data_IF_174315742504
#
_entry.id   IF_174315742504
#
_cell.length_a   1.000
_cell.length_b   1.000
_cell.length_c   1.000
_cell.angle_alpha   90.00
_cell.angle_beta   90.00
_cell.angle_gamma   90.00
#
_symmetry.space_group_name_H-M   'P 1'
#
loop_
_entity.id
_entity.type
_entity.pdbx_description
1 polymer ?
#
# COMPACT_ATOMS: atom_id res chain seq x y z
N UNK A 1 10.89 12.72 15.71
CA UNK A 1 10.54 11.82 15.23
C UNK A 1 10.44 11.06 13.97
N UNK A 2 11.34 10.20 13.71
CA UNK A 2 11.68 9.58 12.80
C UNK A 2 10.21 7.99 12.40
N UNK A 3 9.76 8.21 11.18
CA UNK A 3 8.66 7.12 10.86
C UNK A 3 9.22 6.11 10.43
N UNK A 4 9.35 5.16 10.82
CA UNK A 4 10.21 3.79 10.31
C UNK A 4 9.34 2.65 9.91
N UNK A 5 8.07 2.94 9.74
CA UNK A 5 7.22 1.90 9.52
C UNK A 5 5.93 2.44 9.27
N UNK A 6 5.28 2.18 8.19
CA UNK A 6 3.68 2.62 8.01
C UNK A 6 2.94 1.25 7.84
N UNK A 7 1.57 0.88 7.97
CA UNK A 7 0.35 -0.06 7.98
C UNK A 7 -0.48 0.62 7.64
N UNK A 8 -1.00 -0.03 6.84
CA UNK A 8 -2.33 0.38 5.57
C UNK A 8 -2.99 -0.49 5.29
N UNK A 9 -4.28 -0.13 6.02
CA UNK A 9 -5.57 -1.05 5.58
C UNK A 9 -6.29 -0.94 4.70
N UNK A 10 -6.68 -1.62 3.47
CA UNK A 10 -6.87 -1.94 2.23
C UNK A 10 -5.85 -2.26 1.16
N UNK A 11 -5.99 -2.90 0.64
CA UNK A 11 -4.38 -3.11 -0.26
C UNK A 11 -5.15 -3.39 -1.93
N UNK A 12 -6.60 -3.35 -1.89
CA UNK A 12 -7.23 -3.59 -3.26
C UNK A 12 -6.60 -2.18 -4.04
N UNK A 13 -7.37 -2.39 -5.37
CA UNK A 13 -6.45 -1.21 -6.83
C UNK A 13 -7.96 -0.25 -6.57
N UNK A 14 -7.95 0.88 -7.26
CA UNK A 14 -6.61 1.28 -7.16
C UNK A 14 -5.64 2.20 -5.56
N UNK A 15 -6.48 2.13 -4.70
CA UNK A 15 -5.87 3.15 -3.63
C UNK A 15 -4.92 1.91 -2.77
N UNK A 16 -4.45 1.05 -2.50
CA UNK A 16 -4.06 0.24 -1.77
C UNK A 16 -2.32 0.44 -2.33
N UNK A 17 -2.05 0.05 -3.32
CA UNK A 17 -1.04 -0.23 -3.73
C UNK A 17 -0.46 0.94 -4.61
N UNK A 18 -1.38 2.22 -4.77
CA UNK A 18 -0.66 3.48 -5.18
C UNK A 18 -0.45 4.42 -3.92
N UNK A 19 -0.63 4.17 -2.83
CA UNK A 19 0.01 4.66 -1.80
C UNK A 19 1.30 3.97 -1.25
N UNK A 20 1.51 3.06 -1.55
CA UNK A 20 2.94 2.18 -0.84
C UNK A 20 3.84 3.04 -2.39
N UNK A 21 3.45 2.98 -3.53
CA UNK A 21 4.01 3.83 -4.48
C UNK A 21 4.77 4.98 -4.07
N UNK A 22 3.78 6.12 -3.89
CA UNK A 22 3.49 6.52 -3.48
C UNK A 22 4.83 7.52 -2.47
N UNK A 23 4.34 6.62 -1.43
CA UNK A 23 5.45 6.50 -0.46
C UNK A 23 7.30 6.09 -0.69
N UNK A 24 7.05 5.29 -2.00
CA UNK A 24 8.48 5.24 -2.58
C UNK A 24 8.90 6.32 -3.17
N UNK A 25 8.17 6.70 -3.84
CA UNK A 25 8.74 7.90 -4.99
C UNK A 25 8.70 9.18 -3.62
N UNK A 26 8.55 9.15 -3.38
CA UNK A 26 8.41 10.76 -1.96
C UNK A 26 9.56 10.46 -1.06
N UNK A 27 10.75 9.06 -1.06
CA UNK A 27 11.35 8.65 -0.54
C UNK A 27 11.61 8.31 0.50
N UNK A 28 10.11 7.51 1.21
CA UNK A 28 10.09 7.25 2.35
C UNK A 28 11.02 5.51 2.36
N UNK A 29 11.76 5.41 2.81
CA UNK A 29 12.44 4.34 3.15
C UNK A 29 12.37 2.89 3.89
N UNK A 30 11.35 3.47 4.97
CA UNK A 30 11.04 2.95 5.86
C UNK A 30 10.08 1.48 5.58
N UNK A 31 9.24 0.67 6.56
CA UNK A 31 8.98 -0.41 6.34
C UNK A 31 7.33 -0.36 5.58
N UNK A 32 6.64 -0.54 5.00
CA UNK A 32 5.42 -0.60 4.25
C UNK A 32 4.76 -1.96 4.21
N UNK A 33 3.56 -2.17 4.91
CA UNK A 33 2.73 -3.08 5.26
C UNK A 33 1.83 -2.86 4.32
N UNK A 34 0.69 -3.52 3.62
CA UNK A 34 -0.40 -3.36 3.20
C UNK A 34 -1.48 -4.72 3.73
N UNK A 35 -2.23 -4.07 4.23
CA UNK A 35 -3.50 -5.46 4.84
C UNK A 35 -4.49 -4.95 3.87
N UNK A 36 -4.81 -6.62 3.15
CA UNK A 36 -5.70 -6.71 2.49
C UNK A 36 -6.57 -7.45 3.42
N UNK A 37 -7.96 -7.10 3.10
CA UNK A 37 -9.02 -8.34 3.28
C UNK A 37 -9.54 -9.50 2.01
N UNK A 38 -9.27 -9.44 1.16
CA UNK A 38 -9.55 -10.13 0.15
C UNK A 38 -8.17 -10.85 0.03
N UNK A 39 -8.70 -12.22 -0.38
CA UNK A 39 -7.58 -13.42 -0.31
C UNK A 39 -6.94 -13.97 -1.35
N UNK A 40 -7.27 -13.07 -2.61
CA UNK A 40 -7.10 -12.77 -3.83
C UNK A 40 -5.58 -11.15 -3.74
N UNK A 41 -4.85 -11.71 -4.43
CA UNK A 41 -3.81 -10.11 -4.58
C UNK A 41 -4.77 -9.48 -5.22
N UNK A 42 -4.34 -7.85 -5.37
CA UNK A 42 -4.64 -6.68 -5.83
C UNK A 42 -4.59 -6.98 -7.58
N UNK A 43 -5.46 -6.72 -8.23
CA UNK A 43 -5.76 -6.88 -9.31
C UNK A 43 -7.02 -5.59 -9.76
N UNK A 44 -6.75 -5.08 -11.35
CA UNK A 44 -7.69 -4.13 -12.01
C UNK A 44 -8.97 -4.73 -12.59
N UNK A 45 -10.50 -4.27 -11.33
CA UNK A 45 -11.37 -5.12 -11.60
C UNK A 45 -12.04 -4.28 -12.85
N UNK A 46 -12.57 -5.26 -13.70
CA UNK A 46 -13.31 -4.54 -14.35
C UNK A 46 -14.74 -3.64 -13.61
N UNK A 47 -15.34 -3.14 -14.79
CA UNK A 47 -16.19 -2.04 -14.44
C UNK A 47 -17.55 -2.61 -13.77
#
# INVERSE_FOLDING_TARGET
MHVDSVVRVGAGLPGGQATAVELRSQGFTGTVTLLGAARHPPYDRPP
#
